data_IF_750453756662
#
_entry.id   IF_750453756662
#
_cell.length_a   1.000
_cell.length_b   1.000
_cell.length_c   1.000
_cell.angle_alpha   90.00
_cell.angle_beta   90.00
_cell.angle_gamma   90.00
#
_symmetry.space_group_name_H-M   'P 1'
#
loop_
_entity.id
_entity.type
_entity.pdbx_description
1 polymer ?
#
# COMPACT_ATOMS: atom_id res chain seq x y z
N UNK A 1 15.29 9.75 -0.31
CA UNK A 1 15.74 8.67 0.97
C UNK A 1 14.57 8.23 1.44
N UNK A 2 14.63 6.65 1.73
CA UNK A 2 13.48 5.92 1.61
C UNK A 2 12.79 6.17 2.95
N UNK A 3 11.85 6.64 3.47
CA UNK A 3 10.32 7.40 4.35
C UNK A 3 9.97 5.94 4.93
N UNK A 4 10.21 5.74 6.37
CA UNK A 4 9.43 4.74 6.77
C UNK A 4 9.03 5.41 7.92
N UNK A 5 7.54 4.51 7.56
CA UNK A 5 6.30 5.18 8.48
C UNK A 5 5.92 4.21 9.75
N UNK A 6 5.62 4.86 10.80
CA UNK A 6 5.11 4.30 12.40
C UNK A 6 3.52 3.67 12.10
N UNK A 7 2.95 3.09 13.01
CA UNK A 7 1.80 2.39 13.09
C UNK A 7 0.68 3.66 13.16
N UNK A 8 1.34 4.94 13.91
CA UNK A 8 0.61 6.12 14.45
C UNK A 8 0.32 6.53 12.55
N UNK A 9 1.49 6.81 12.10
CA UNK A 9 1.59 7.61 10.54
C UNK A 9 0.74 6.70 9.99
N UNK A 10 0.66 5.57 9.55
CA UNK A 10 0.30 4.15 8.85
C UNK A 10 -1.64 4.87 9.12
N UNK A 11 -2.09 4.68 10.66
CA UNK A 11 -3.40 5.41 10.95
C UNK A 11 -3.68 6.74 10.85
N UNK A 12 -3.23 7.33 10.73
CA UNK A 12 -3.57 9.01 10.58
C UNK A 12 -3.80 8.65 8.78
N UNK A 13 -2.95 7.82 7.91
CA UNK A 13 -2.91 8.21 6.92
C UNK A 13 -4.11 7.85 6.43
N UNK A 14 -4.72 6.10 6.83
CA UNK A 14 -6.19 5.63 6.56
C UNK A 14 -7.01 6.62 6.86
N UNK A 15 -7.19 7.04 8.27
CA UNK A 15 -8.10 7.56 8.75
C UNK A 15 -8.53 8.56 7.64
N UNK A 16 -7.72 9.83 7.44
CA UNK A 16 -7.54 10.85 6.36
C UNK A 16 -8.03 10.10 5.16
N UNK A 17 -7.66 9.40 4.50
CA UNK A 17 -8.21 8.62 3.78
C UNK A 17 -9.40 8.11 3.35
N UNK A 18 -10.06 7.58 4.43
CA UNK A 18 -11.79 7.20 4.40
C UNK A 18 -12.48 8.61 4.85
N UNK A 19 -11.62 9.63 5.34
CA UNK A 19 -12.77 11.02 5.45
C UNK A 19 -12.44 11.43 4.21
N UNK A 20 -11.95 11.12 3.28
CA UNK A 20 -12.05 11.95 1.58
C UNK A 20 -11.18 13.27 1.69
N UNK A 21 -10.17 13.31 2.96
CA UNK A 21 -9.11 14.49 3.24
C UNK A 21 -7.69 14.29 2.95
N UNK A 22 -7.60 13.08 2.47
CA UNK A 22 -6.22 12.93 1.99
C UNK A 22 -5.87 12.53 -0.01
N UNK A 23 -5.54 13.31 -0.32
CA UNK A 23 -5.76 13.16 -1.51
C UNK A 23 -4.11 12.80 -2.18
N UNK A 24 -3.94 11.93 -3.05
CA UNK A 24 -2.75 12.10 -3.85
C UNK A 24 -1.41 11.08 -3.15
N UNK A 25 -2.28 10.11 -2.06
CA UNK A 25 -2.02 8.82 -1.08
C UNK A 25 -2.15 7.71 -1.67
N UNK A 26 -1.88 7.07 -1.81
CA UNK A 26 -1.96 5.17 -2.58
C UNK A 26 -1.50 4.37 -1.23
N UNK A 27 -2.04 3.54 -1.23
CA UNK A 27 -1.88 2.60 -0.10
C UNK A 27 -1.73 1.00 -0.87
N UNK A 28 -0.36 0.86 -1.16
CA UNK A 28 -0.31 -0.62 -1.98
C UNK A 28 0.14 -1.51 -0.89
N UNK A 29 -0.87 -2.85 -1.03
CA UNK A 29 -0.42 -3.73 -0.68
C UNK A 29 0.56 -5.01 -1.62
N UNK A 30 1.51 -5.43 -1.11
CA UNK A 30 2.31 -6.41 -1.94
C UNK A 30 2.01 -7.34 -1.84
N UNK A 31 1.21 -8.19 -0.85
CA UNK A 31 1.08 -9.27 -0.55
C UNK A 31 0.32 -10.25 -1.93
N UNK A 32 0.46 -11.42 -1.49
CA UNK A 32 -0.30 -12.35 -2.61
C UNK A 32 -1.85 -12.17 -2.16
N UNK A 33 -2.21 -12.67 -3.73
CA UNK A 33 -4.32 -12.37 -3.13
C UNK A 33 -4.34 -13.55 -2.37
N UNK A 34 -4.08 -14.58 -2.24
CA UNK A 34 -4.51 -15.85 -1.03
C UNK A 34 -4.36 -14.97 0.51
N UNK A 35 -3.33 -14.52 0.95
CA UNK A 35 -3.22 -13.88 1.81
C UNK A 35 -4.25 -12.68 2.27
N UNK A 36 -4.45 -11.98 0.72
CA UNK A 36 -5.17 -10.56 1.24
C UNK A 36 -6.31 -11.02 1.25
N UNK A 37 -7.25 -12.47 0.16
CA UNK A 37 -8.57 -13.22 0.88
C UNK A 37 -8.77 -13.77 2.16
N UNK A 38 -7.73 -14.37 2.69
CA UNK A 38 -7.66 -15.06 3.99
C UNK A 38 -7.84 -14.15 4.90
N UNK A 39 -6.83 -12.82 5.16
CA UNK A 39 -6.66 -12.16 6.27
C UNK A 39 -7.75 -10.62 6.23
N UNK A 40 -8.12 -10.13 4.45
CA UNK A 40 -8.42 -8.76 4.56
C UNK A 40 -7.12 -8.29 3.94
N UNK A 41 -7.37 -6.24 4.42
CA UNK A 41 -6.39 -5.35 3.53
C UNK A 41 -6.81 -4.38 4.67
N UNK A 42 -5.69 -3.58 4.95
CA UNK A 42 -6.02 -2.42 5.05
C UNK A 42 -6.78 -1.24 4.01
N UNK A 43 -7.99 -0.88 5.39
CA UNK A 43 -8.87 0.09 4.45
C UNK A 43 -8.06 0.78 3.61
N UNK A 44 -8.95 1.32 2.56
CA UNK A 44 -8.34 1.90 1.57
C UNK A 44 -6.57 1.89 0.44
N UNK A 45 -6.34 0.86 0.57
CA UNK A 45 -5.69 -0.08 0.01
C UNK A 45 -6.24 -0.75 -1.39
N UNK A 46 -4.60 -0.85 -2.59
CA UNK A 46 -5.10 -2.30 -3.23
C UNK A 46 -4.26 -2.71 -3.34
N UNK A 47 -4.73 -4.44 -3.62
CA UNK A 47 -3.55 -5.20 -3.40
C UNK A 47 -3.31 -5.32 -4.97
N UNK A 48 -1.88 -5.18 -5.16
CA UNK A 48 -0.46 -5.17 -6.47
C UNK A 48 0.37 -6.26 -5.82
N UNK A 49 0.43 -7.62 -6.10
CA UNK A 49 1.58 -8.62 -5.58
C UNK A 49 3.27 -7.87 -6.47
N UNK A 50 3.86 -8.57 -4.96
CA UNK A 50 5.45 -7.79 -5.70
C UNK A 50 5.52 -8.30 -6.84
N UNK A 51 5.65 -9.37 -7.35
CA UNK A 51 5.86 -10.31 -8.73
C UNK A 51 5.42 -9.44 -9.65
N UNK A 52 3.73 -8.56 -9.80
CA UNK A 52 2.98 -7.96 -10.71
C UNK A 52 3.38 -6.49 -10.65
N UNK A 53 3.71 -5.86 -9.42
CA UNK A 53 3.71 -4.34 -9.33
C UNK A 53 4.75 -3.94 -10.20
N UNK A 54 6.19 -4.32 -10.34
CA UNK A 54 7.08 -3.26 -11.80
C UNK A 54 6.20 -3.46 -12.95
N UNK A 55 5.55 -4.26 -13.77
CA UNK A 55 4.76 -4.70 -14.90
C UNK A 55 3.58 -3.76 -14.92
N UNK A 56 2.53 -3.67 -13.68
CA UNK A 56 1.83 -2.77 -13.21
C UNK A 56 1.74 -1.23 -13.13
N UNK A 57 2.91 -1.09 -12.92
CA UNK A 57 3.30 0.48 -12.28
C UNK A 57 3.93 0.88 -13.37
N UNK A 58 4.42 -0.09 -14.77
CA UNK A 58 4.28 0.02 -15.81
C UNK A 58 4.00 0.73 -17.19
N UNK A 59 2.39 -0.49 -17.17
CA UNK A 59 1.37 -0.46 -17.71
C UNK A 59 0.74 0.66 -17.93
N UNK A 60 -0.04 0.64 -18.94
CA UNK A 60 -0.96 1.92 -19.05
C UNK A 60 -1.94 2.35 -18.23
N UNK A 61 -2.38 3.70 -17.95
CA UNK A 61 -3.43 3.22 -17.02
C UNK A 61 -4.72 3.11 -17.22
N UNK A 62 -5.19 2.27 -18.24
CA UNK A 62 -6.67 1.99 -18.77
C UNK A 62 -6.46 0.27 -18.15
N UNK A 63 -5.17 -0.29 -18.51
CA UNK A 63 -5.08 -1.75 -18.07
C UNK A 63 -4.68 -1.63 -16.85
N UNK A 64 -4.12 -0.92 -16.00
CA UNK A 64 -3.82 -0.86 -14.83
C UNK A 64 -5.23 -0.58 -13.78
N UNK A 65 -6.50 0.23 -14.46
CA UNK A 65 -7.63 0.47 -13.58
C UNK A 65 -8.44 -1.01 -13.85
N UNK A 66 -8.41 -1.21 -14.95
CA UNK A 66 -8.80 -2.62 -15.80
C UNK A 66 -8.70 -4.05 -14.92
N UNK A 67 -7.52 -3.81 -14.36
CA UNK A 67 -6.77 -4.88 -13.17
C UNK A 67 -7.03 -4.77 -11.91
N UNK A 68 -6.99 -3.72 -11.34
CA UNK A 68 -6.89 -3.23 -10.28
C UNK A 68 -8.01 -2.47 -9.65
N UNK A 69 -9.03 -2.24 -10.24
CA UNK A 69 -9.90 -1.38 -10.11
C UNK A 69 -9.86 0.00 -9.71
N UNK A 70 -8.54 0.69 -9.35
CA UNK A 70 -8.70 1.65 -9.16
C UNK A 70 -7.65 2.57 -10.69
N UNK A 71 -7.84 3.91 -10.61
CA UNK A 71 -6.89 4.05 -11.36
C UNK A 71 -5.41 4.48 -10.98
N UNK A 72 -4.37 4.20 -11.78
CA UNK A 72 -2.99 4.12 -11.94
C UNK A 72 -2.62 5.74 -10.87
N UNK A 73 -2.12 5.45 -10.25
CA UNK A 73 -1.60 6.10 -9.65
C UNK A 73 -0.73 7.24 -10.12
N UNK A 74 -0.76 7.83 -10.24
CA UNK A 74 0.48 9.62 -10.58
C UNK A 74 1.38 9.38 -10.38
N UNK A 75 2.38 9.73 -10.75
CA UNK A 75 4.05 9.57 -10.67
C UNK A 75 4.50 10.26 -9.39
N UNK A 76 4.03 11.72 -9.10
CA UNK A 76 3.86 12.90 -8.50
C UNK A 76 3.45 12.87 -7.12
N UNK A 77 2.09 11.53 -6.64
CA UNK A 77 1.23 10.87 -6.11
C UNK A 77 2.39 10.41 -5.18
N UNK A 78 2.49 10.34 -3.61
CA UNK A 78 2.57 9.70 -2.50
C UNK A 78 2.35 7.83 -2.56
N UNK A 79 3.17 6.91 -3.17
CA UNK A 79 2.56 5.79 -2.56
C UNK A 79 3.54 5.09 -1.32
N UNK A 80 2.67 4.51 -0.19
CA UNK A 80 3.22 4.12 0.65
C UNK A 80 3.09 2.13 0.67
N UNK A 81 4.03 1.45 0.25
CA UNK A 81 4.08 0.23 0.67
C UNK A 81 3.98 -0.50 1.39
N UNK A 82 3.16 -1.44 1.80
CA UNK A 82 3.41 -2.38 3.07
C UNK A 82 3.39 -3.99 2.29
N UNK A 83 3.16 -4.77 3.26
CA UNK A 83 3.30 -6.59 2.85
C UNK A 83 2.57 -7.48 3.95
N UNK A 84 3.28 -8.09 4.60
CA UNK A 84 3.24 -8.96 5.43
C UNK A 84 3.77 -8.49 6.90
N UNK A 85 4.84 -8.25 6.71
CA UNK A 85 6.00 -8.48 7.46
C UNK A 85 7.05 -7.19 7.13
N UNK A 86 6.94 -6.53 6.20
CA UNK A 86 8.08 -5.58 5.74
C UNK A 86 9.16 -5.65 5.51
N UNK A 87 9.48 -7.28 4.72
CA UNK A 87 10.58 -7.38 3.59
C UNK A 87 10.23 -7.47 2.41
N UNK A 88 9.00 -7.55 1.90
CA UNK A 88 8.04 -7.31 0.59
C UNK A 88 8.00 -5.99 0.13
N UNK A 89 7.84 -5.15 1.05
CA UNK A 89 7.27 -3.80 0.84
C UNK A 89 8.32 -2.93 0.92
N UNK A 90 9.72 -3.21 0.89
CA UNK A 90 11.08 -2.63 1.00
C UNK A 90 11.21 -2.80 -0.46
N UNK A 91 11.47 -4.09 -1.52
CA UNK A 91 11.48 -4.43 -2.33
C UNK A 91 10.34 -3.68 -3.38
N UNK A 92 9.10 -3.89 -3.43
CA UNK A 92 8.10 -2.58 -4.30
C UNK A 92 8.37 -1.08 -4.11
N UNK A 93 8.85 -0.85 -2.51
CA UNK A 93 9.02 0.43 -2.36
C UNK A 93 9.95 1.06 -3.68
N UNK A 94 11.17 0.21 -3.87
CA UNK A 94 12.31 0.37 -4.93
C UNK A 94 11.87 -0.11 -6.03
N UNK A 95 11.33 -0.99 -6.64
CA UNK A 95 10.33 -0.77 -7.39
C UNK A 95 9.71 0.14 -7.82
N UNK A 96 9.17 0.62 -7.02
CA UNK A 96 8.15 1.98 -7.24
C UNK A 96 9.32 3.45 -7.66
N UNK A 97 10.30 3.90 -7.05
CA UNK A 97 11.46 4.42 -7.51
C UNK A 97 11.52 4.31 -8.59
N UNK A 98 12.36 3.29 -9.44
CA UNK A 98 12.44 2.76 -10.12
C UNK A 98 11.70 2.48 -11.39
N UNK A 99 10.58 2.73 -10.88
CA UNK A 99 9.57 3.15 -11.87
C UNK A 99 8.98 4.47 -12.35
N UNK A 100 9.85 5.39 -11.48
CA UNK A 100 9.55 6.74 -11.31
C UNK A 100 8.77 7.52 -10.03
N UNK A 101 8.46 6.81 -9.22
CA UNK A 101 7.76 7.43 -8.30
C UNK A 101 8.70 7.82 -7.62
N UNK A 102 8.01 9.17 -6.96
CA UNK A 102 9.38 10.22 -6.34
C UNK A 102 8.96 10.05 -4.98
N UNK A 103 7.97 10.29 -4.58
CA UNK A 103 7.35 10.13 -2.89
C UNK A 103 7.15 8.79 -2.95
N UNK A 104 7.92 7.89 -1.98
CA UNK A 104 7.18 6.62 -1.70
C UNK A 104 7.93 6.49 -0.16
N UNK A 105 6.73 5.90 0.33
CA UNK A 105 7.47 5.22 1.78
C UNK A 105 6.78 3.64 1.92
N UNK A 106 7.67 3.32 3.32
CA UNK A 106 7.28 1.60 3.63
C UNK A 106 6.86 1.67 4.95
N UNK A 107 5.88 0.44 5.04
CA UNK A 107 5.18 0.86 6.47
C UNK A 107 6.05 -0.56 6.94
N UNK A 108 6.63 -0.69 8.02
CA UNK A 108 7.41 -2.06 8.04
C UNK A 108 6.67 -2.87 8.99
N UNK A 109 6.34 -2.51 9.74
CA UNK A 109 5.10 -3.11 10.64
C UNK A 109 4.11 -4.02 9.84
N UNK A 110 3.63 -3.25 8.57
CA UNK A 110 3.15 -3.75 7.16
C UNK A 110 1.72 -4.28 7.96
N UNK A 111 1.10 -5.73 7.81
CA UNK A 111 -0.34 -5.88 8.13
C UNK A 111 -0.01 -6.35 8.84
N UNK A 112 1.00 -7.25 9.89
CA UNK A 112 1.22 -8.38 11.02
C UNK A 112 1.03 -7.19 12.33
N UNK A 113 1.27 -5.90 11.91
CA UNK A 113 1.53 -4.82 12.94
C UNK A 113 0.16 -4.44 13.03
N UNK A 114 -0.34 -4.00 11.71
CA UNK A 114 -1.85 -3.67 11.48
C UNK A 114 -2.78 -3.96 12.00
N UNK A 115 -2.74 -5.62 11.89
CA UNK A 115 -4.01 -6.50 12.31
C UNK A 115 -4.18 -6.52 14.00
N UNK A 116 -2.79 -6.82 14.78
CA UNK A 116 -2.86 -6.94 15.95
C UNK A 116 -3.72 -5.82 16.41
N UNK A 117 -3.32 -3.97 16.27
CA UNK A 117 -4.20 -3.42 17.06
C UNK A 117 -5.42 -2.81 16.58
N UNK A 118 -5.78 -3.69 15.20
CA UNK A 118 -7.38 -3.77 14.41
C UNK A 118 -8.42 -4.50 15.59
N UNK A 119 -7.58 -6.00 16.14
CA UNK A 119 -8.21 -6.89 17.03
C UNK A 119 -8.38 -5.78 18.39
N UNK A 120 -7.57 -5.43 18.60
CA UNK A 120 -7.00 -4.97 20.03
C UNK A 120 -8.40 -3.92 20.11
N UNK A 121 -8.81 -3.45 19.38
CA UNK A 121 -10.40 -2.60 19.59
C UNK A 121 -11.68 -3.25 19.33
N UNK A 122 -11.68 -4.78 19.41
CA UNK A 122 -12.84 -5.57 19.13
C UNK A 122 -12.82 -6.43 20.72
N UNK A 123 -12.46 -6.36 21.28
CA UNK A 123 -12.73 -7.18 23.07
C UNK A 123 -13.12 -5.41 24.28
N UNK A 124 -13.39 -4.64 23.83
CA UNK A 124 -14.38 -3.65 24.44
C UNK A 124 -15.90 -3.52 24.83
#
# INVERSE_FOLDING_TARGET
>A
MQQLLTYEDMKTVVESKLQGQLHGTHLIDVRDEEEVESTGMIPGAVNVPLDQLEAALKSDPEEFQKNYAIPKPPQDDKLVVYCLSGKRAEKGEKLARECGYTKTAVYPGSWNEWSKHADEHKEG
#
